data_IF_112928684297
#
_entry.id   IF_112928684297
#
_cell.length_a   1.000
_cell.length_b   1.000
_cell.length_c   1.000
_cell.angle_alpha   90.00
_cell.angle_beta   90.00
_cell.angle_gamma   90.00
#
_symmetry.space_group_name_H-M   'P 1'
#
loop_
_entity.id
_entity.type
_entity.pdbx_description
1 polymer ?
#
# COMPACT_ATOMS: atom_id res chain seq x y z
N UNK A 1 -0.35 -1.74 -13.52
CA UNK A 1 -1.67 -0.93 -13.96
C UNK A 1 -1.92 0.12 -14.51
N UNK A 2 -1.03 0.52 -14.55
CA UNK A 2 -0.83 2.55 -15.39
C UNK A 2 0.69 2.12 -16.46
N UNK A 3 0.38 3.07 -17.23
CA UNK A 3 2.01 2.65 -18.23
C UNK A 3 3.02 2.72 -17.71
N UNK A 4 4.34 2.52 -18.30
CA UNK A 4 5.49 2.68 -17.77
C UNK A 4 6.15 4.06 -18.10
N UNK A 5 6.79 5.11 -17.24
CA UNK A 5 7.13 6.19 -17.53
C UNK A 5 8.88 6.14 -17.82
N UNK A 6 9.52 6.70 -18.85
CA UNK A 6 10.72 6.85 -18.63
C UNK A 6 11.44 7.73 -17.73
N UNK A 7 12.55 7.46 -17.08
CA UNK A 7 12.76 8.53 -15.56
C UNK A 7 14.35 8.36 -15.67
N UNK A 8 14.80 9.64 -15.91
CA UNK A 8 16.23 9.83 -15.85
C UNK A 8 16.79 9.28 -14.27
N UNK A 9 18.30 8.96 -14.19
CA UNK A 9 19.24 8.96 -12.77
C UNK A 9 18.74 9.97 -12.07
N UNK A 10 18.46 10.31 -10.79
CA UNK A 10 18.57 11.46 -10.04
C UNK A 10 19.49 12.01 -10.50
N UNK A 11 19.86 13.57 -10.32
CA UNK A 11 20.95 14.13 -10.87
C UNK A 11 21.96 14.07 -9.83
N UNK A 12 22.01 13.82 -8.56
CA UNK A 12 23.14 13.47 -7.68
C UNK A 12 23.74 11.87 -8.32
N UNK A 13 23.14 10.69 -9.21
CA UNK A 13 24.42 9.70 -9.38
C UNK A 13 24.06 10.11 -10.43
N UNK A 14 23.72 11.12 -11.52
CA UNK A 14 24.62 11.03 -12.79
C UNK A 14 25.70 11.88 -12.99
N UNK A 15 25.92 12.95 -11.47
CA UNK A 15 26.82 13.29 -11.01
C UNK A 15 28.22 12.18 -10.78
N UNK A 16 27.67 11.65 -9.81
CA UNK A 16 28.54 10.66 -9.21
C UNK A 16 29.17 9.62 -10.40
N UNK A 17 28.62 8.74 -11.22
CA UNK A 17 28.52 8.40 -12.23
C UNK A 17 29.19 8.47 -13.78
N UNK A 18 28.91 9.50 -13.52
CA UNK A 18 29.14 10.37 -15.12
C UNK A 18 28.45 9.70 -15.90
N UNK A 19 27.23 9.68 -15.75
CA UNK A 19 26.11 8.16 -16.80
C UNK A 19 24.56 9.61 -16.80
N UNK A 20 24.29 9.72 -17.82
CA UNK A 20 22.89 10.24 -17.93
C UNK A 20 22.15 8.45 -18.51
N UNK A 21 21.04 8.34 -18.21
CA UNK A 21 20.52 7.03 -18.50
C UNK A 21 18.82 7.02 -18.18
N UNK A 22 18.30 7.06 -18.85
CA UNK A 22 16.74 7.07 -18.43
C UNK A 22 16.29 5.30 -18.66
N UNK A 23 15.31 5.21 -17.76
CA UNK A 23 15.31 3.76 -17.72
C UNK A 23 13.81 3.77 -17.46
N UNK A 24 12.67 2.69 -18.31
CA UNK A 24 11.44 2.40 -18.30
C UNK A 24 11.01 2.44 -16.47
N UNK A 25 10.48 3.30 -15.85
CA UNK A 25 9.96 2.83 -14.06
C UNK A 25 8.54 2.67 -14.34
N UNK A 26 7.58 1.85 -13.05
CA UNK A 26 6.40 2.43 -12.65
C UNK A 26 6.17 3.72 -12.29
N UNK A 27 4.74 4.33 -13.26
CA UNK A 27 4.12 5.17 -12.67
C UNK A 27 4.38 5.80 -11.43
N UNK A 28 4.11 6.94 -11.00
CA UNK A 28 4.64 7.73 -9.67
C UNK A 28 3.58 7.14 -8.90
N UNK A 29 2.59 6.89 -9.24
CA UNK A 29 1.07 6.07 -8.75
C UNK A 29 1.20 5.03 -7.85
N UNK A 30 1.42 4.32 -9.00
CA UNK A 30 1.34 2.73 -8.58
C UNK A 30 3.02 2.14 -7.86
N UNK A 31 4.10 3.18 -8.31
CA UNK A 31 5.22 2.79 -7.24
C UNK A 31 4.63 3.27 -5.73
N UNK A 32 3.92 4.62 -5.34
CA UNK A 32 3.79 4.63 -3.99
C UNK A 32 2.70 4.37 -3.43
N UNK A 33 1.70 3.67 -4.25
CA UNK A 33 0.75 2.84 -4.15
C UNK A 33 1.00 1.39 -3.42
N UNK A 34 2.28 0.63 -4.18
CA UNK A 34 2.94 -0.32 -3.43
C UNK A 34 3.78 -0.61 -2.51
N UNK A 35 4.05 0.92 -2.43
CA UNK A 35 5.09 1.15 -0.74
C UNK A 35 4.57 1.41 0.18
N UNK A 36 2.60 2.14 0.36
CA UNK A 36 2.26 2.19 0.95
C UNK A 36 1.61 0.90 1.72
N UNK A 37 1.23 -0.47 0.72
CA UNK A 37 1.07 -1.69 1.26
C UNK A 37 1.78 -2.45 1.78
N UNK A 38 3.44 -1.86 1.47
CA UNK A 38 4.74 -2.18 2.15
C UNK A 38 4.18 -1.94 3.38
N UNK A 39 4.24 -0.73 3.48
CA UNK A 39 4.73 0.11 4.60
C UNK A 39 3.79 -0.10 5.95
N UNK A 40 2.26 -0.56 5.48
CA UNK A 40 1.35 -1.06 6.79
C UNK A 40 1.45 -2.34 6.90
N UNK A 41 1.73 -3.19 6.15
CA UNK A 41 2.28 -4.92 5.99
C UNK A 41 3.51 -5.21 6.87
N UNK A 42 4.36 -4.58 6.18
CA UNK A 42 5.78 -4.93 7.10
C UNK A 42 6.29 -3.72 7.97
N UNK A 43 6.07 -2.36 8.36
CA UNK A 43 6.26 -1.15 8.47
C UNK A 43 7.58 -1.21 9.42
N UNK A 44 8.55 -1.41 8.27
CA UNK A 44 10.10 -1.28 8.41
C UNK A 44 10.29 0.40 8.00
N UNK A 45 11.68 0.41 8.80
CA UNK A 45 11.80 1.81 8.75
C UNK A 45 12.11 2.33 7.57
N UNK A 46 12.57 1.54 6.73
CA UNK A 46 12.86 2.06 4.76
C UNK A 46 11.48 2.32 4.16
N UNK A 47 10.50 1.66 4.19
CA UNK A 47 8.94 1.90 4.14
C UNK A 47 8.62 3.16 4.50
N UNK A 48 8.72 3.36 5.75
CA UNK A 48 8.26 4.73 6.81
C UNK A 48 9.34 5.83 5.88
N UNK A 49 10.31 5.73 5.41
CA UNK A 49 11.48 7.06 4.96
C UNK A 49 10.91 6.87 3.62
N UNK A 50 10.23 5.90 2.75
CA UNK A 50 9.66 6.44 1.37
C UNK A 50 8.20 6.81 1.47
N UNK A 51 7.78 6.98 2.49
CA UNK A 51 6.24 7.45 3.12
C UNK A 51 6.71 8.66 3.29
N UNK A 52 7.32 9.19 4.35
CA UNK A 52 8.31 10.46 4.74
C UNK A 52 7.83 11.20 3.57
N UNK A 53 9.02 10.95 2.50
CA UNK A 53 9.30 11.17 1.48
C UNK A 53 8.63 11.73 0.28
N UNK A 54 7.29 10.58 0.37
CA UNK A 54 6.43 10.56 -0.63
C UNK A 54 5.66 11.92 -0.03
N UNK A 55 4.87 11.80 1.29
CA UNK A 55 4.41 13.13 2.28
C UNK A 55 4.90 14.22 2.10
N UNK A 56 6.48 14.95 2.45
CA UNK A 56 6.86 15.90 2.02
C UNK A 56 7.04 16.06 0.64
N UNK A 57 7.01 15.41 -0.59
CA UNK A 57 7.17 15.56 -2.18
C UNK A 57 5.72 15.79 -2.24
N UNK A 58 4.74 15.06 -2.04
CA UNK A 58 3.67 14.84 -2.99
C UNK A 58 2.19 14.98 -2.18
N UNK A 59 2.67 15.04 -0.88
CA UNK A 59 1.62 14.76 -0.01
C UNK A 59 0.41 13.82 -0.11
N UNK A 60 -0.40 14.13 0.18
CA UNK A 60 -1.64 12.63 -0.27
C UNK A 60 -2.29 12.96 -1.56
N UNK A 61 -2.25 11.81 -2.53
CA UNK A 61 -3.28 12.03 -3.62
C UNK A 61 -3.83 11.15 -4.10
N UNK A 62 -4.88 11.64 -4.58
CA UNK A 62 -5.95 10.48 -4.63
C UNK A 62 -5.55 9.28 -5.90
N UNK A 63 -4.54 9.64 -6.78
CA UNK A 63 -4.18 8.25 -7.36
C UNK A 63 -2.95 7.31 -6.58
N UNK A 64 -2.52 7.79 -5.58
CA UNK A 64 -1.81 6.63 -4.84
C UNK A 64 -2.82 6.07 -4.37
N UNK A 65 -3.88 6.44 -3.13
CA UNK A 65 -4.75 5.75 -2.97
C UNK A 65 -5.63 4.68 -3.99
N UNK A 66 -5.91 5.27 -5.04
CA UNK A 66 -6.41 4.44 -6.06
C UNK A 66 -5.24 3.23 -6.23
N UNK A 67 -4.02 3.60 -6.29
CA UNK A 67 -2.89 2.74 -6.36
C UNK A 67 -3.15 1.47 -5.27
N UNK A 68 -3.08 2.51 -3.94
CA UNK A 68 -2.79 1.50 -2.78
C UNK A 68 -4.01 0.67 -2.74
N UNK A 69 -5.45 0.66 -3.15
CA UNK A 69 -6.50 -0.57 -3.44
C UNK A 69 -6.46 -1.63 -3.92
N UNK A 70 -5.60 -1.13 -5.08
CA UNK A 70 -5.43 -1.74 -5.90
C UNK A 70 -4.81 -2.59 -5.94
N UNK A 71 -3.22 -2.80 -5.16
CA UNK A 71 -2.48 -3.18 -5.01
C UNK A 71 -3.00 -4.18 -3.71
N UNK A 72 -3.74 -3.53 -2.99
CA UNK A 72 -4.50 -4.36 -1.34
C UNK A 72 -5.17 -5.32 -1.85
N UNK A 73 -5.79 -5.29 -3.02
CA UNK A 73 -6.60 -6.20 -3.74
C UNK A 73 -6.08 -7.55 -4.03
N UNK A 74 -4.87 -7.74 -4.32
CA UNK A 74 -4.08 -8.24 -4.71
C UNK A 74 -3.30 -9.18 -3.52
N UNK A 75 -3.12 -8.80 -2.45
CA UNK A 75 -2.35 -8.57 -1.50
C UNK A 75 -2.45 -10.14 -0.89
N UNK A 76 -1.66 -11.15 -0.50
CA UNK A 76 -2.22 -12.32 0.03
C UNK A 76 -2.66 -12.22 1.90
N UNK A 77 -2.55 -11.35 2.22
CA UNK A 77 -3.12 -10.87 3.99
C UNK A 77 -4.84 -10.80 3.74
N UNK A 78 -5.49 -11.00 5.14
CA UNK A 78 -6.68 -10.32 4.81
C UNK A 78 -6.69 -8.92 4.66
N UNK A 79 -7.54 -8.34 4.35
CA UNK A 79 -7.53 -6.44 3.94
C UNK A 79 -7.82 -6.35 5.78
N UNK A 80 -8.37 -6.68 5.97
CA UNK A 80 -8.80 -5.19 7.21
C UNK A 80 -7.78 -5.69 8.19
N UNK A 81 -6.70 -6.84 8.06
CA UNK A 81 -5.28 -7.22 8.55
C UNK A 81 -4.49 -6.05 8.35
N UNK A 82 -4.03 -5.67 7.34
CA UNK A 82 -3.01 -4.57 6.06
C UNK A 82 -3.76 -3.66 6.55
N UNK A 83 -5.04 -2.97 6.22
CA UNK A 83 -5.84 -1.78 6.40
C UNK A 83 -5.69 -1.20 7.64
N UNK A 84 -5.98 -1.94 8.64
CA UNK A 84 -5.68 -1.61 10.17
C UNK A 84 -5.10 -2.42 11.16
N UNK A 85 -3.80 -2.12 11.00
CA UNK A 85 -2.56 -2.77 11.20
C UNK A 85 -2.14 -2.88 13.18
N UNK A 86 -1.93 -4.24 13.22
CA UNK A 86 -1.29 -3.57 14.47
C UNK A 86 -0.06 -2.56 14.54
N UNK A 87 0.37 -1.93 15.51
CA UNK A 87 1.64 -0.60 15.24
C UNK A 87 2.87 -1.81 15.58
N UNK A 88 3.85 -1.58 15.01
CA UNK A 88 5.67 -2.25 15.14
C UNK A 88 5.95 -1.34 15.47
N UNK A 89 7.17 -1.58 16.81
CA UNK A 89 8.07 -1.02 17.02
C UNK A 89 9.35 -0.78 16.22
N UNK A 90 9.34 0.59 15.21
CA UNK A 90 10.79 0.62 14.62
C UNK A 90 11.93 0.41 14.52
N UNK A 91 12.33 0.60 16.09
CA UNK A 91 13.67 1.10 16.52
C UNK A 91 14.34 -0.19 16.57
N UNK A 92 14.12 -1.83 16.62
CA UNK A 92 15.03 -2.53 16.41
C UNK A 92 15.67 -2.73 14.99
N UNK A 93 14.89 -2.78 13.89
CA UNK A 93 15.19 -2.58 12.75
C UNK A 93 15.50 -1.24 12.05
N UNK A 94 15.74 -0.23 13.06
CA UNK A 94 15.74 0.89 12.59
C UNK A 94 17.80 1.19 13.22
N UNK A 95 17.62 0.26 14.22
CA UNK A 95 18.75 0.66 14.57
C UNK A 95 20.25 -1.07 14.05
N UNK A 96 19.30 -2.05 13.79
CA UNK A 96 20.20 -2.87 12.51
C UNK A 96 20.25 -3.00 11.53
N UNK A 97 18.99 -2.15 10.68
CA UNK A 97 19.02 -2.29 9.23
C UNK A 97 18.40 -0.98 8.61
N UNK A 98 18.72 0.51 9.14
CA UNK A 98 18.48 1.13 8.64
C UNK A 98 19.69 2.69 8.68
N UNK A 99 20.19 2.49 9.82
CA UNK A 99 21.38 3.57 10.18
C UNK A 99 22.61 3.14 9.08
N UNK A 100 22.85 4.44 8.58
CA UNK A 100 23.66 4.03 7.71
C UNK A 100 23.10 3.98 5.87
N UNK A 101 21.84 3.30 5.99
CA UNK A 101 21.57 3.56 4.84
C UNK A 101 21.05 4.85 3.38
N UNK A 102 21.03 6.19 4.48
CA UNK A 102 20.40 6.91 4.14
C UNK A 102 21.44 7.92 4.13
N UNK A 103 21.89 9.14 2.76
CA UNK A 103 23.07 9.73 2.86
C UNK A 103 22.42 11.22 3.25
N UNK A 104 21.17 11.33 4.15
CA UNK A 104 20.66 12.53 5.46
C UNK A 104 20.33 11.71 6.42
N UNK A 105 21.00 11.99 7.83
CA UNK A 105 20.35 11.91 9.00
C UNK A 105 18.92 11.94 8.76
N UNK A 106 18.17 10.65 9.08
CA UNK A 106 16.73 10.53 9.78
C UNK A 106 16.71 10.22 11.21
N UNK A 107 16.33 11.11 12.16
CA UNK A 107 16.01 10.51 13.07
C UNK A 107 14.59 9.47 13.19
N UNK A 108 14.76 8.31 14.40
CA UNK A 108 13.85 7.39 14.29
C UNK A 108 12.48 8.09 15.01
N UNK A 109 12.62 9.23 15.77
CA UNK A 109 10.92 9.62 15.79
C UNK A 109 10.10 10.33 14.66
N UNK A 110 11.13 11.00 14.42
CA UNK A 110 10.23 10.93 12.30
C UNK A 110 9.76 9.95 12.14
N UNK A 111 10.67 8.82 11.95
CA UNK A 111 9.85 7.84 11.29
C UNK A 111 8.77 7.23 12.25
N UNK A 112 8.59 7.24 13.07
CA UNK A 112 7.59 6.60 14.15
C UNK A 112 6.73 7.89 14.17
N UNK A 113 6.49 9.13 14.29
CA UNK A 113 5.59 10.54 13.29
C UNK A 113 4.87 9.32 12.07
N UNK A 114 5.73 9.48 11.03
CA UNK A 114 5.30 9.07 9.69
C UNK A 114 4.63 7.81 10.01
N UNK A 115 4.64 7.22 11.09
CA UNK A 115 3.91 5.73 10.90
C UNK A 115 3.04 6.18 11.64
N UNK A 116 2.91 6.58 12.57
CA UNK A 116 1.68 6.91 13.34
C UNK A 116 0.34 7.95 12.69
N UNK A 117 1.52 8.92 11.57
CA UNK A 117 0.39 9.92 10.33
C UNK A 117 -0.15 8.43 9.58
N UNK A 118 0.77 7.66 8.70
CA UNK A 118 0.34 6.70 7.71
C UNK A 118 -1.12 6.16 8.66
N UNK A 119 -0.69 5.07 9.51
CA UNK A 119 -2.15 4.30 10.26
C UNK A 119 -2.91 5.06 10.35
N UNK A 120 -3.28 6.11 10.87
CA UNK A 120 -3.85 6.83 11.15
C UNK A 120 -5.18 7.71 9.71
N UNK A 121 -4.26 8.32 9.26
CA UNK A 121 -4.75 8.73 7.55
C UNK A 121 -4.99 8.09 6.60
N UNK A 122 -4.44 6.96 6.43
CA UNK A 122 -4.53 5.86 5.40
C UNK A 122 -5.67 5.47 5.20
N UNK A 123 -6.01 5.05 5.94
CA UNK A 123 -7.94 4.56 6.22
C UNK A 123 -8.72 5.48 5.79
N UNK A 124 -8.60 7.00 6.29
CA UNK A 124 -9.49 7.94 5.97
C UNK A 124 -9.40 8.42 5.23
N UNK A 125 -8.27 8.45 3.73
CA UNK A 125 -8.11 8.83 2.71
C UNK A 125 -9.20 7.83 2.02
N UNK A 126 -9.43 6.73 2.19
CA UNK A 126 -10.07 5.85 0.95
C UNK A 126 -11.58 6.62 1.18
N UNK A 127 -11.85 6.64 -0.02
CA UNK A 127 -13.24 7.35 -0.54
C UNK A 127 -14.48 6.34 -0.14
N UNK A 128 -15.99 6.25 -0.12
CA UNK A 128 -16.78 5.12 -0.34
C UNK A 128 -16.35 3.81 -0.74
N UNK A 129 -16.42 4.49 -2.56
CA UNK A 129 -16.03 3.52 -3.36
C UNK A 129 -15.09 2.46 -3.32
N UNK A 130 -13.75 2.98 -2.47
CA UNK A 130 -12.73 2.21 -2.28
C UNK A 130 -13.16 1.50 -1.03
N UNK A 131 -13.87 1.86 -0.54
CA UNK A 131 -14.42 0.78 1.03
C UNK A 131 -15.51 0.04 0.39
N UNK A 132 -16.55 0.59 -0.49
CA UNK A 132 -17.58 -0.91 -0.92
C UNK A 132 -16.73 -1.88 -1.85
N UNK A 133 -15.82 -1.35 -2.65
CA UNK A 133 -15.34 -2.32 -3.79
C UNK A 133 -14.33 -3.74 -2.27
N UNK A 134 -13.48 -2.79 -1.76
CA UNK A 134 -12.85 -3.73 -0.63
C UNK A 134 -13.89 -4.81 0.28
N UNK A 135 -15.34 -4.61 0.22
CA UNK A 135 -16.42 -5.25 0.72
C UNK A 135 -16.79 -6.05 0.12
N UNK A 136 -16.76 -5.51 -1.22
CA UNK A 136 -17.36 -6.59 -2.69
C UNK A 136 -16.82 -7.26 -2.82
N UNK A 137 -14.76 -7.31 -2.73
CA UNK A 137 -13.90 -8.05 -3.15
C UNK A 137 -13.56 -9.33 -2.27
N UNK A 138 -13.99 -8.72 -0.77
CA UNK A 138 -13.98 -10.17 0.52
C UNK A 138 -15.42 -10.80 0.14
N UNK A 139 -16.23 -10.70 -0.43
CA UNK A 139 -17.58 -11.04 -0.58
C UNK A 139 -16.95 -11.80 -1.57
N UNK A 140 -16.14 -12.18 -2.37
CA UNK A 140 -15.42 -12.70 -4.06
C UNK A 140 -16.64 -11.91 -5.33
N UNK A 141 -17.07 -11.11 -4.90
CA UNK A 141 -17.42 -10.55 -5.72
C UNK A 141 -17.59 -8.91 -5.55
N UNK A 142 -16.25 -8.80 -6.30
CA UNK A 142 -15.99 -7.53 -6.65
C UNK A 142 -16.46 -6.64 -7.79
N UNK A 143 -17.13 -5.62 -7.17
CA UNK A 143 -17.55 -4.17 -8.18
C UNK A 143 -16.47 -3.97 -8.71
N UNK A 144 -15.84 -4.04 -10.03
CA UNK A 144 -14.33 -3.82 -10.99
C UNK A 144 -14.43 -2.36 -11.27
N UNK A 145 -16.09 -2.09 -11.02
CA UNK A 145 -16.57 -0.66 -12.02
C UNK A 145 -16.33 0.55 -10.59
N UNK A 146 -15.69 -0.02 -9.72
CA UNK A 146 -15.63 1.06 -8.42
C UNK A 146 -14.42 1.55 -8.52
N UNK A 147 -13.20 0.94 -8.98
CA UNK A 147 -11.95 1.37 -9.36
C UNK A 147 -11.78 1.87 -10.58
N UNK A 148 -10.57 2.94 -10.99
CA UNK A 148 -10.52 3.77 -12.16
C UNK A 148 -9.84 2.72 -13.45
N UNK A 149 -9.29 1.37 -12.72
CA UNK A 149 -8.42 0.57 -13.44
C UNK A 149 -9.10 -0.30 -14.51
N UNK A 150 -9.60 -0.18 -15.51
CA UNK A 150 -9.87 -1.03 -16.51
C UNK A 150 -9.39 -2.95 -16.64
N UNK A 151 -7.98 -2.42 -16.34
CA UNK A 151 -7.16 -4.01 -16.55
C UNK A 151 -7.13 -4.46 -15.22
N UNK A 152 -7.65 -4.03 -14.27
CA UNK A 152 -7.36 -4.88 -12.55
C UNK A 152 -7.98 -6.06 -12.48
N UNK A 153 -9.13 -6.35 -13.14
CA UNK A 153 -9.62 -7.44 -13.06
C UNK A 153 -9.00 -8.79 -13.68
N UNK A 154 -8.00 -8.47 -14.46
CA UNK A 154 -7.45 -9.42 -15.66
C UNK A 154 -5.70 -9.73 -14.83
N UNK A 155 -5.11 -9.10 -14.03
CA UNK A 155 -4.31 -9.16 -13.13
C UNK A 155 -3.86 -10.42 -12.35
N UNK A 156 -2.94 -10.94 -12.36
CA UNK A 156 -2.54 -11.96 -11.69
C UNK A 156 -2.58 -12.57 -10.46
N UNK A 157 -2.41 -11.17 -9.59
CA UNK A 157 -2.60 -11.07 -8.38
C UNK A 157 -4.08 -10.57 -7.60
N UNK A 158 -4.65 -10.10 -7.92
CA UNK A 158 -6.02 -9.83 -7.75
C UNK A 158 -7.02 -11.11 -8.38
N UNK A 159 -6.83 -12.21 -9.27
CA UNK A 159 -7.21 -13.24 -9.47
C UNK A 159 -7.03 -14.42 -8.45
N UNK A 160 -5.69 -14.11 -8.09
CA UNK A 160 -5.09 -15.60 -7.06
C UNK A 160 -5.96 -15.08 -5.72
N UNK A 161 -6.00 -13.51 -5.33
CA UNK A 161 -6.71 -13.46 -4.36
C UNK A 161 -8.34 -13.71 -4.22
N UNK A 162 -9.09 -13.57 -6.02
CA UNK A 162 -10.40 -13.94 -5.58
C UNK A 162 -10.19 -15.96 -5.46
N UNK A 163 -9.43 -16.56 -5.96
CA UNK A 163 -9.01 -17.59 -6.05
C UNK A 163 -9.23 -18.30 -4.58
N UNK A 164 -8.56 -17.81 -3.36
CA UNK A 164 -8.36 -18.15 -2.74
C UNK A 164 -9.84 -17.94 -1.62
N UNK A 165 -10.23 -16.76 -1.65
CA UNK A 165 -11.04 -16.44 -1.35
C UNK A 165 -12.84 -17.14 -1.31
N UNK A 166 -12.64 -18.06 -2.62
CA UNK A 166 -13.32 -18.78 -2.75
C UNK A 166 -13.57 -20.13 -2.21
N UNK A 167 -12.19 -20.33 -2.13
CA UNK A 167 -11.65 -21.85 -1.63
C UNK A 167 -12.13 -21.55 -0.08
N UNK A 168 -11.81 -20.32 0.32
CA UNK A 168 -12.26 -20.03 1.62
C UNK A 168 -13.67 -20.26 1.79
N UNK A 169 -14.36 -19.49 1.22
CA UNK A 169 -15.78 -19.67 1.40
C UNK A 169 -16.45 -21.52 1.40
N UNK A 170 -15.67 -22.32 0.40
CA UNK A 170 -16.51 -23.73 0.66
C UNK A 170 -16.00 -24.32 1.64
N UNK A 171 -14.55 -24.19 2.20
CA UNK A 171 -14.04 -24.64 3.10
C UNK A 171 -14.06 -24.43 4.53
N UNK A 172 -14.31 -23.05 4.64
CA UNK A 172 -14.71 -22.41 6.05
C UNK A 172 -15.80 -21.39 5.72
N UNK A 173 -16.58 -21.08 5.63
CA UNK A 173 -17.44 -20.36 5.35
C UNK A 173 -17.86 -19.32 6.43
N UNK A 174 -17.80 -19.78 8.07
CA UNK A 174 -17.67 -18.64 9.39
C UNK A 174 -16.05 -18.00 9.17
N UNK A 175 -15.45 -18.45 8.64
CA UNK A 175 -13.98 -17.55 8.50
C UNK A 175 -14.37 -16.53 7.28
N UNK A 176 -14.70 -17.18 6.51
CA UNK A 176 -14.86 -16.60 5.19
C UNK A 176 -16.04 -14.73 5.68
N UNK A 177 -17.00 -15.20 6.35
CA UNK A 177 -17.82 -14.49 6.65
C UNK A 177 -17.27 -13.39 7.36
N UNK A 178 -16.60 -13.93 8.63
CA UNK A 178 -15.53 -13.17 9.93
C UNK A 178 -14.56 -11.86 9.14
N UNK A 179 -14.05 -12.35 7.51
CA UNK A 179 -13.31 -11.32 7.23
C UNK A 179 -14.26 -10.51 6.99
N UNK A 180 -15.42 -10.33 6.13
CA UNK A 180 -16.30 -9.43 6.08
C UNK A 180 -16.60 -8.44 6.74
N UNK A 181 -17.35 -9.14 7.85
CA UNK A 181 -17.66 -8.68 9.22
C UNK A 181 -16.44 -7.63 9.59
N UNK A 182 -15.73 -8.18 10.33
CA UNK A 182 -14.26 -7.38 10.76
C UNK A 182 -13.90 -6.04 9.68
N UNK A 183 -14.25 -6.63 8.19
CA UNK A 183 -13.98 -5.28 7.81
C UNK A 183 -14.80 -3.71 7.70
N UNK A 184 -15.88 -4.29 7.79
CA UNK A 184 -17.42 -3.63 7.81
C UNK A 184 -17.32 -2.73 8.60
N UNK A 185 -16.99 -3.44 10.20
CA UNK A 185 -16.98 -2.97 11.87
C UNK A 185 -15.78 -1.53 11.83
N UNK A 186 -14.82 -2.06 11.08
CA UNK A 186 -13.50 -1.16 10.77
C UNK A 186 -13.86 -0.08 9.96
N UNK A 187 -14.48 0.04 9.13
CA UNK A 187 -14.71 1.00 8.36
C UNK A 187 -15.96 1.67 8.69
N UNK A 188 -16.72 1.20 10.04
CA UNK A 188 -18.00 1.95 10.38
C UNK A 188 -17.54 2.68 11.58
N UNK A 189 -16.03 2.25 12.47
CA UNK A 189 -15.13 2.61 13.19
C UNK A 189 -14.55 3.90 13.08
N UNK A 190 -14.62 4.33 11.86
CA UNK A 190 -13.70 5.71 11.32
C UNK A 190 -14.70 6.73 11.15
N UNK A 191 -15.61 7.07 11.58
CA UNK A 191 -15.95 7.68 12.02
C UNK A 191 -15.61 8.67 12.92
#
# INVERSE_FOLDING_TARGET
>A
MLPVTQRPLAPRAQELFTTDVALPVLDTAELYGGKLVAAMDRQHPRDMFDVLKMLERFGWQSSFVDCFVAYLAGHNRPVHEVLFPKKLPLEPAFSTEFTGLTSANVALEMLEETQNRLVAQLPRALTSRHRDFLLSLVRAEPAWDLMPFANLQHLPAPQWKLLNLRKLKTRDSARFSAQHDELASRFAGLS
#
